data_IF_553265362915
#
_entry.id   IF_553265362915
#
_cell.length_a   1.000
_cell.length_b   1.000
_cell.length_c   1.000
_cell.angle_alpha   90.00
_cell.angle_beta   90.00
_cell.angle_gamma   90.00
#
_symmetry.space_group_name_H-M   'P 1'
#
loop_
_entity.id
_entity.type
_entity.pdbx_description
1 polymer ?
#
# COMPACT_ATOMS: atom_id res chain seq x y z
N UNK A 1 37.75 -18.21 13.41
CA UNK A 1 37.45 -17.38 11.80
C UNK A 1 36.34 -18.68 11.10
N UNK A 2 35.81 -19.47 11.18
CA UNK A 2 35.19 -20.44 10.27
C UNK A 2 33.87 -19.81 11.12
N UNK A 3 33.74 -19.41 12.24
CA UNK A 3 32.50 -19.45 13.01
C UNK A 3 31.66 -17.75 12.44
N UNK A 4 32.65 -16.94 12.42
CA UNK A 4 32.50 -15.59 12.08
C UNK A 4 31.72 -15.26 10.38
N UNK A 5 32.55 -16.35 9.76
CA UNK A 5 31.78 -16.90 8.03
C UNK A 5 30.29 -17.24 8.15
N UNK A 6 30.29 -17.90 9.22
CA UNK A 6 29.01 -18.64 9.49
C UNK A 6 27.35 -17.75 9.63
N UNK A 7 28.27 -16.97 10.74
CA UNK A 7 27.43 -15.70 11.15
C UNK A 7 26.70 -14.57 10.22
N UNK A 8 27.64 -14.58 9.41
CA UNK A 8 27.42 -13.34 8.43
C UNK A 8 26.64 -13.87 7.24
N UNK A 9 26.75 -15.22 6.72
CA UNK A 9 25.92 -15.99 5.90
C UNK A 9 24.26 -15.89 6.19
N UNK A 10 24.06 -15.78 7.25
CA UNK A 10 22.46 -16.15 8.07
C UNK A 10 22.37 -14.61 7.95
N UNK A 11 22.89 -13.65 8.07
CA UNK A 11 22.19 -12.35 8.11
C UNK A 11 21.95 -11.91 6.53
N UNK A 12 22.22 -12.40 5.37
CA UNK A 12 21.91 -11.75 4.25
C UNK A 12 20.61 -12.63 3.77
N UNK A 13 19.72 -13.77 4.36
CA UNK A 13 19.05 -14.56 4.14
C UNK A 13 17.33 -13.61 4.65
N UNK A 14 17.37 -13.00 5.54
CA UNK A 14 16.52 -12.33 6.22
C UNK A 14 15.59 -10.85 5.18
N UNK A 15 15.98 -10.19 4.23
CA UNK A 15 16.05 -9.43 3.08
C UNK A 15 14.86 -10.21 1.98
N UNK A 16 14.39 -10.79 1.94
CA UNK A 16 13.61 -11.11 0.65
C UNK A 16 12.28 -10.81 1.14
N UNK A 17 11.36 -10.56 2.04
CA UNK A 17 10.10 -10.71 2.38
C UNK A 17 9.24 -9.17 2.54
N UNK A 18 10.01 -8.10 1.68
CA UNK A 18 8.63 -7.18 1.21
C UNK A 18 9.44 -6.23 0.21
N UNK A 19 8.70 -6.53 -0.70
CA UNK A 19 9.02 -5.68 -2.19
C UNK A 19 7.53 -4.00 -1.78
N UNK A 20 8.49 -3.19 -1.42
CA UNK A 20 8.54 -1.49 -1.42
C UNK A 20 7.30 -1.17 -2.90
N UNK A 21 7.26 -0.03 -2.98
CA UNK A 21 5.94 -0.08 -4.05
C UNK A 21 6.77 0.33 -5.18
N UNK A 22 6.26 -0.78 -6.21
CA UNK A 22 6.36 -0.56 -7.64
C UNK A 22 5.42 0.03 -8.34
N UNK A 23 6.39 0.37 -9.40
CA UNK A 23 5.92 1.19 -10.42
C UNK A 23 5.00 0.56 -11.64
N UNK A 24 4.29 1.24 -11.51
CA UNK A 24 2.61 0.25 -12.77
C UNK A 24 2.45 1.38 -14.06
N UNK A 25 3.14 2.91 -13.48
CA UNK A 25 2.71 3.86 -14.95
C UNK A 25 3.56 5.11 -14.35
N UNK A 26 3.72 6.21 -14.98
CA UNK A 26 4.71 7.52 -15.48
C UNK A 26 3.99 8.17 -13.92
N UNK A 27 3.26 7.75 -12.94
CA UNK A 27 2.92 8.51 -11.55
C UNK A 27 2.04 7.41 -10.49
N UNK A 28 2.28 6.21 -11.31
CA UNK A 28 1.63 5.59 -10.43
C UNK A 28 2.33 4.49 -9.86
N UNK A 29 1.97 3.83 -9.11
CA UNK A 29 2.41 2.61 -8.07
C UNK A 29 1.62 1.55 -7.52
N UNK A 30 1.79 0.34 -7.59
CA UNK A 30 1.19 -0.62 -6.53
C UNK A 30 2.09 -1.04 -5.56
N UNK A 31 1.64 -1.51 -4.27
CA UNK A 31 2.63 -1.88 -3.15
C UNK A 31 1.04 -3.20 -2.52
N UNK A 32 1.77 -4.73 -2.64
CA UNK A 32 0.66 -5.39 -2.07
C UNK A 32 1.82 -5.62 -0.36
N UNK A 33 1.27 -5.52 1.01
CA UNK A 33 1.34 -5.86 1.96
C UNK A 33 0.79 -7.18 2.59
N UNK A 34 1.50 -8.11 3.23
CA UNK A 34 0.90 -8.92 4.50
C UNK A 34 1.57 -9.18 5.51
N UNK A 35 0.31 -8.86 6.15
CA UNK A 35 1.00 -8.66 8.29
C UNK A 35 0.15 -10.15 8.80
N UNK A 36 0.64 -10.61 9.66
CA UNK A 36 0.37 -11.20 10.48
C UNK A 36 -0.29 -10.67 11.82
N UNK A 37 -0.85 -11.42 11.62
CA UNK A 37 -2.10 -11.13 12.91
C UNK A 37 -2.68 -9.53 13.60
N UNK A 38 -2.82 -8.42 12.68
CA UNK A 38 -3.12 -7.59 12.54
C UNK A 38 -4.35 -7.54 11.60
N UNK A 39 -4.87 -8.44 10.90
CA UNK A 39 -5.97 -8.93 9.79
C UNK A 39 -5.59 -7.45 8.48
N UNK A 40 -6.85 -7.34 8.07
CA UNK A 40 -6.74 -6.86 6.19
C UNK A 40 -6.58 -5.45 7.03
N UNK A 41 -7.18 -4.95 8.04
CA UNK A 41 -7.13 -3.42 8.52
C UNK A 41 -5.26 -3.05 8.93
N UNK A 42 -4.87 -3.69 9.55
CA UNK A 42 -3.18 -3.64 9.54
C UNK A 42 -2.56 -3.54 8.77
N UNK A 43 -2.91 -4.62 7.97
CA UNK A 43 -2.27 -4.73 6.50
C UNK A 43 -2.60 -3.61 5.51
N UNK A 44 -3.83 -2.43 5.31
CA UNK A 44 -4.06 -1.46 4.93
C UNK A 44 -3.13 -0.37 5.41
N UNK A 45 -2.99 -0.37 6.64
CA UNK A 45 -2.37 0.84 7.95
C UNK A 45 -0.93 0.51 6.87
N UNK A 46 -0.12 -0.41 7.25
CA UNK A 46 1.09 -0.72 6.34
C UNK A 46 1.18 -0.02 5.12
N UNK A 47 0.20 -0.74 4.29
CA UNK A 47 0.53 -0.14 3.08
C UNK A 47 0.12 1.22 2.72
N UNK A 48 -0.82 1.75 3.55
CA UNK A 48 -0.52 3.58 3.44
C UNK A 48 0.44 3.97 4.16
N UNK A 49 0.91 3.54 4.93
CA UNK A 49 2.48 4.26 5.66
C UNK A 49 3.25 4.36 4.96
N UNK A 50 3.74 3.08 4.09
CA UNK A 50 4.67 3.01 3.37
C UNK A 50 4.73 3.84 1.95
N UNK A 51 3.27 3.47 1.25
CA UNK A 51 3.11 4.21 0.32
C UNK A 51 2.85 5.85 0.41
N UNK A 52 3.00 6.48 1.63
CA UNK A 52 3.44 8.21 1.84
C UNK A 52 4.56 8.26 2.09
N UNK A 53 5.55 7.24 3.07
CA UNK A 53 6.76 7.31 3.16
C UNK A 53 7.54 7.09 1.69
N UNK A 54 7.20 6.50 0.54
CA UNK A 54 7.75 6.68 -0.66
C UNK A 54 7.60 7.69 -1.61
N UNK A 55 6.06 8.53 -1.31
CA UNK A 55 5.93 9.53 -2.11
C UNK A 55 6.64 10.85 -1.54
N UNK A 56 6.61 10.94 -0.41
CA UNK A 56 7.09 11.91 0.75
C UNK A 56 8.96 11.89 0.65
N UNK A 57 9.83 10.85 0.40
CA UNK A 57 11.18 10.53 -0.42
C UNK A 57 11.25 11.68 -1.18
N UNK A 58 9.74 11.56 -2.29
CA UNK A 58 9.80 12.15 -3.70
C UNK A 58 9.73 13.94 -3.47
N UNK A 59 9.23 14.29 -2.45
CA UNK A 59 8.65 15.41 -2.21
C UNK A 59 7.30 15.58 -2.85
N UNK A 60 6.77 14.33 -2.61
CA UNK A 60 5.41 14.56 -3.47
C UNK A 60 4.44 13.91 -2.46
N UNK A 61 2.67 14.39 -2.42
CA UNK A 61 2.18 13.77 -1.68
C UNK A 61 0.84 12.32 -1.95
N UNK A 62 0.70 11.56 -1.64
CA UNK A 62 0.10 10.10 -1.88
C UNK A 62 -1.67 10.79 -2.74
N UNK A 63 -1.76 10.10 -3.62
CA UNK A 63 -3.40 10.43 -4.33
C UNK A 63 -3.83 8.96 -4.38
N UNK A 64 -4.90 7.94 -3.16
CA UNK A 64 -4.91 6.72 -3.45
C UNK A 64 -5.83 6.70 -4.58
N UNK A 65 -5.43 5.78 -5.12
CA UNK A 65 -6.43 5.48 -6.25
C UNK A 65 -7.39 4.19 -6.13
N UNK A 66 -7.02 2.95 -5.10
CA UNK A 66 -7.53 1.97 -5.34
C UNK A 66 -7.12 1.44 -4.25
N UNK A 67 -8.05 0.56 -3.39
CA UNK A 67 -7.51 -0.18 -1.92
C UNK A 67 -8.66 -1.49 -1.55
N UNK A 68 -7.39 -2.69 -2.31
CA UNK A 68 -8.48 -3.97 -1.78
C UNK A 68 -7.65 -4.38 -0.53
N UNK A 69 -8.42 -4.74 0.81
CA UNK A 69 -8.00 -5.67 1.30
C UNK A 69 -9.05 -6.46 1.98
N UNK A 70 -8.13 -8.06 2.15
CA UNK A 70 -8.62 -8.99 2.59
C UNK A 70 -8.11 -10.09 3.56
N UNK A 71 -8.57 -10.90 4.34
CA UNK A 71 -7.79 -11.92 5.09
C UNK A 71 -7.58 -12.88 4.19
N UNK A 72 -6.26 -13.10 4.54
CA UNK A 72 -5.41 -14.10 4.14
C UNK A 72 -6.31 -15.84 4.31
N UNK A 73 -6.28 -16.61 3.76
CA UNK A 73 -6.35 -18.09 3.14
C UNK A 73 -6.63 -19.00 4.35
N UNK A 74 -5.83 -18.67 5.87
CA UNK A 74 -5.35 -19.51 6.75
C UNK A 74 -6.46 -18.88 7.74
N UNK A 75 -8.14 -18.87 7.91
CA UNK A 75 -8.71 -18.95 8.81
C UNK A 75 -8.40 -17.78 9.84
N UNK A 76 -7.90 -16.23 9.24
CA UNK A 76 -7.70 -15.40 10.46
C UNK A 76 -6.95 -15.06 10.83
N UNK A 77 -5.78 -15.14 10.59
CA UNK A 77 -4.08 -15.48 11.28
C UNK A 77 -3.73 -14.24 10.20
N UNK A 78 -3.68 -13.74 9.70
CA UNK A 78 -3.07 -12.80 8.65
C UNK A 78 -4.26 -11.89 7.48
N UNK A 79 -3.38 -10.30 7.34
CA UNK A 79 -4.03 -9.52 6.38
C UNK A 79 -3.10 -9.37 5.37
N UNK A 80 -3.82 -8.98 3.98
CA UNK A 80 -3.10 -8.66 2.98
C UNK A 80 -4.38 -7.40 2.51
N UNK A 81 -3.27 -6.75 2.32
CA UNK A 81 -3.82 -5.14 1.49
C UNK A 81 -3.20 -5.23 0.45
N UNK A 82 -3.97 -4.67 -1.01
CA UNK A 82 -3.20 -4.29 -1.87
C UNK A 82 -3.31 -2.55 -2.36
N UNK A 83 -2.71 -1.88 -2.42
CA UNK A 83 -3.03 -0.26 -3.20
C UNK A 83 -2.60 0.00 -4.11
N UNK A 84 -3.34 0.92 -4.69
CA UNK A 84 -2.86 1.40 -5.97
C UNK A 84 -2.81 3.04 -5.56
N UNK A 85 -1.74 3.45 -6.06
CA UNK A 85 -1.46 5.24 -5.77
C UNK A 85 -1.05 5.79 -6.49
N UNK A 86 -1.30 7.15 -6.66
CA UNK A 86 -0.20 8.16 -7.14
C UNK A 86 0.73 9.16 -6.38
N UNK A 87 1.97 8.97 -6.60
CA UNK A 87 2.52 10.08 -6.09
C UNK A 87 2.77 11.81 -7.10
N UNK A 88 1.87 12.83 -6.53
CA UNK A 88 1.14 13.61 -7.02
C UNK A 88 2.31 14.82 -6.20
N UNK A 89 2.67 16.10 -7.15
CA UNK A 89 2.76 17.58 -6.47
C UNK A 89 1.73 17.77 -5.81
N UNK A 90 2.00 18.82 -4.97
CA UNK A 90 1.05 20.07 -4.40
C UNK A 90 0.81 20.64 -5.70
N UNK A 91 0.75 20.80 -6.39
CA UNK A 91 0.29 21.62 -7.78
C UNK A 91 -0.06 21.18 -8.87
N UNK A 92 -0.38 19.49 -8.22
CA UNK A 92 -0.96 18.98 -9.30
C UNK A 92 -2.46 19.25 -9.26
N UNK A 93 -2.85 19.68 -10.61
CA UNK A 93 -4.46 19.65 -10.67
C UNK A 93 -5.13 18.43 -10.09
N UNK A 94 -4.91 16.90 -10.25
CA UNK A 94 -5.37 16.22 -9.80
C UNK A 94 -5.05 16.03 -8.34
N UNK A 95 -4.18 16.47 -7.72
CA UNK A 95 -4.23 16.22 -6.14
C UNK A 95 -5.55 17.43 -5.38
N UNK A 96 -5.25 18.89 -6.45
CA UNK A 96 -6.64 19.85 -5.69
C UNK A 96 -7.98 19.28 -5.88
N UNK A 97 -8.24 18.59 -6.46
CA UNK A 97 -9.76 17.88 -6.68
C UNK A 97 -10.03 16.97 -5.54
N UNK A 98 -11.19 16.77 -4.70
CA UNK A 98 -11.44 15.66 -4.06
C UNK A 98 -11.85 14.17 -4.70
N UNK A 99 -10.98 13.31 -4.85
CA UNK A 99 -11.22 11.96 -5.46
C UNK A 99 -11.67 11.20 -4.75
N UNK A 100 -12.91 12.18 -4.17
CA UNK A 100 -13.90 11.23 -3.37
C UNK A 100 -14.24 9.69 -4.00
N UNK A 101 -13.68 8.51 -3.11
CA UNK A 101 -13.63 7.29 -3.49
C UNK A 101 -15.47 7.02 -3.63
N UNK A 102 -16.32 7.19 -4.09
CA UNK A 102 -17.34 7.45 -4.22
C UNK A 102 -18.25 5.88 -4.79
N UNK A 103 -18.25 4.94 -3.58
CA UNK A 103 -18.77 3.65 -4.32
C UNK A 103 -20.00 3.31 -5.05
N UNK A 104 -20.90 4.31 -5.67
CA UNK A 104 -21.87 4.54 -6.36
C UNK A 104 -21.81 4.95 -8.04
N UNK A 105 -20.22 4.96 -8.38
CA UNK A 105 -19.69 5.26 -9.70
C UNK A 105 -20.79 6.46 -10.01
N UNK A 106 -20.68 7.37 -8.80
CA UNK A 106 -21.58 8.65 -9.21
C UNK A 106 -23.46 9.04 -8.95
N UNK A 107 -23.84 7.92 -8.92
CA UNK A 107 -25.09 7.34 -9.32
C UNK A 107 -25.91 8.03 -7.99
N UNK A 108 -26.39 9.18 -7.77
CA UNK A 108 -27.40 10.36 -7.10
C UNK A 108 -28.71 9.11 -7.05
N UNK A 109 -29.17 7.79 -6.18
CA UNK A 109 -30.37 7.15 -5.71
C UNK A 109 -31.47 8.25 -5.12
N UNK A 110 -32.30 8.97 -5.29
CA UNK A 110 -33.19 9.49 -4.46
C UNK A 110 -34.31 8.36 -3.85
N UNK A 111 -34.26 8.49 -2.73
CA UNK A 111 -35.19 7.28 -1.86
C UNK A 111 -36.23 8.72 -1.76
N UNK A 112 -37.46 8.35 -2.59
CA UNK A 112 -38.85 8.62 -2.41
C UNK A 112 -39.00 8.16 -1.26
N UNK A 113 -39.52 8.93 -0.05
CA UNK A 113 -39.79 7.95 1.25
C UNK A 113 -41.57 8.05 0.89
#
# INVERSE_FOLDING_TARGET
MRFVVAFLMSVILAGCADTGPMKIAKDTYSISVRVPFSGPSGAKGDALREANGFCASQNKQLLLQSENSYECALHGGCGEAEITFLCLSEKDPRYSIPQQMRKDNGVITIQNR
#
